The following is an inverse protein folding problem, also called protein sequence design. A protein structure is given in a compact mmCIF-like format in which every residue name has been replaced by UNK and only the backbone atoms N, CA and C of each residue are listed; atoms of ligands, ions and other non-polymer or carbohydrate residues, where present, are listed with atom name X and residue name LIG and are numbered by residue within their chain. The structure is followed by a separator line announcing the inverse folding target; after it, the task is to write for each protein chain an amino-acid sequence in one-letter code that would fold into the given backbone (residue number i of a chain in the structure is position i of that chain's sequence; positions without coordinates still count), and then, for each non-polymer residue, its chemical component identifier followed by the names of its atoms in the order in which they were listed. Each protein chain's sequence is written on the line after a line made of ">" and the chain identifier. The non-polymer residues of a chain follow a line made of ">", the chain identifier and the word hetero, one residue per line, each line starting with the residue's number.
data_IF_651409929955
#
_entry.id   IF_651409929955
#
_cell.length_a   1.000
_cell.length_b   1.000
_cell.length_c   1.000
_cell.angle_alpha   90.00
_cell.angle_beta   90.00
_cell.angle_gamma   90.00
#
_symmetry.space_group_name_H-M   'P 1'
#
loop_
_entity.id
_entity.type
_entity.pdbx_description
1 polymer ?
#
# COMPACT_ATOMS: atom_id res chain seq x y z
N UNK A 1 26.24 59.99 19.18
CA UNK A 1 26.08 60.57 20.09
C UNK A 1 24.66 59.88 20.66
N UNK A 2 24.47 58.66 21.67
CA UNK A 2 23.21 58.57 22.25
C UNK A 2 22.98 56.97 21.99
N UNK A 3 23.50 56.30 22.81
CA UNK A 3 23.03 54.59 23.10
C UNK A 3 21.67 54.39 23.59
N UNK A 4 21.42 53.21 23.53
CA UNK A 4 20.75 51.97 24.46
C UNK A 4 19.68 51.03 24.02
N UNK A 5 20.45 50.09 23.88
CA UNK A 5 20.46 48.57 24.36
C UNK A 5 19.18 48.56 24.88
N UNK A 6 18.46 47.54 24.85
CA UNK A 6 17.27 46.97 25.31
C UNK A 6 17.30 45.16 24.97
N UNK A 7 18.33 44.04 25.69
CA UNK A 7 18.04 42.88 26.00
C UNK A 7 17.25 42.63 26.51
N UNK A 8 16.75 41.12 25.72
CA UNK A 8 15.48 40.75 26.35
C UNK A 8 15.62 39.29 26.64
N UNK A 9 16.44 38.56 26.64
CA UNK A 9 16.78 37.05 27.36
C UNK A 9 15.44 36.55 28.14
N UNK A 10 14.55 35.51 27.61
CA UNK A 10 13.50 34.89 28.13
C UNK A 10 14.01 33.33 27.89
N UNK A 11 14.61 33.15 28.83
CA UNK A 11 14.84 31.89 29.03
C UNK A 11 13.73 31.04 29.60
N UNK A 12 13.06 29.93 29.49
CA UNK A 12 11.98 29.43 29.68
C UNK A 12 12.48 28.11 30.02
N UNK A 13 12.99 27.37 31.20
CA UNK A 13 13.18 26.13 31.31
C UNK A 13 12.07 25.25 32.05
N UNK A 14 11.44 24.47 31.21
CA UNK A 14 10.17 23.39 32.05
C UNK A 14 11.42 22.51 32.35
N UNK A 15 11.76 22.32 33.80
CA UNK A 15 11.97 21.09 34.52
C UNK A 15 10.73 20.64 34.86
N UNK A 16 9.92 19.23 34.07
CA UNK A 16 9.02 18.61 34.35
C UNK A 16 9.84 17.36 34.60
N UNK A 17 10.04 17.11 36.02
CA UNK A 17 10.27 15.51 36.61
C UNK A 17 8.79 15.32 37.20
N UNK A 18 8.33 13.61 37.36
CA UNK A 18 8.15 12.64 38.00
C UNK A 18 6.78 12.18 37.11
N UNK A 19 6.71 10.37 37.55
CA UNK A 19 6.22 9.50 36.82
C UNK A 19 6.37 8.83 35.41
N UNK A 20 6.93 7.80 35.82
CA UNK A 20 7.36 6.04 37.00
C UNK A 20 5.75 5.38 36.15
N UNK A 21 6.83 4.27 36.01
CA UNK A 21 6.13 2.75 35.89
C UNK A 21 5.91 2.60 34.25
N UNK A 22 6.04 1.14 34.00
CA UNK A 22 6.97 -0.02 34.07
C UNK A 22 7.33 -0.37 32.46
N UNK A 23 8.16 -0.65 32.73
CA UNK A 23 8.58 -1.98 31.69
C UNK A 23 7.85 -3.44 31.73
N UNK A 24 7.15 -3.55 31.00
CA UNK A 24 6.51 -4.99 30.72
C UNK A 24 7.47 -6.04 29.68
N UNK A 25 8.42 -6.71 30.39
CA UNK A 25 9.03 -7.68 29.65
C UNK A 25 8.46 -8.94 29.78
N UNK A 26 7.48 -8.93 28.55
CA UNK A 26 7.15 -10.81 28.45
C UNK A 26 8.39 -11.22 27.59
N UNK A 27 9.17 -12.29 28.35
CA UNK A 27 9.83 -13.94 28.52
C UNK A 27 8.72 -14.28 28.14
N UNK A 28 8.62 -14.87 26.73
CA UNK A 28 7.94 -16.09 26.21
C UNK A 28 8.78 -17.30 25.93
N UNK A 29 8.57 -17.92 26.94
CA UNK A 29 9.54 -19.11 26.84
C UNK A 29 9.13 -20.35 25.71
N UNK A 30 10.01 -20.78 25.03
CA UNK A 30 10.44 -22.14 24.55
C UNK A 30 10.05 -23.18 25.24
N UNK A 31 9.07 -24.25 24.74
CA UNK A 31 9.45 -25.25 24.68
C UNK A 31 9.57 -26.09 23.16
N UNK A 32 11.16 -27.10 23.54
CA UNK A 32 11.16 -28.02 22.75
C UNK A 32 10.77 -29.30 23.20
N UNK A 33 10.67 -30.03 22.24
CA UNK A 33 10.59 -31.63 21.92
C UNK A 33 9.03 -32.20 22.15
N UNK A 34 8.65 -33.34 21.79
CA UNK A 34 9.32 -34.44 20.49
C UNK A 34 7.58 -35.36 20.45
N UNK A 35 7.58 -35.57 18.80
CA UNK A 35 7.67 -37.20 19.12
C UNK A 35 7.33 -37.45 17.51
N UNK A 36 8.02 -38.61 16.89
CA UNK A 36 7.98 -39.14 15.97
C UNK A 36 6.94 -40.28 15.45
N UNK A 37 6.34 -40.79 15.18
CA UNK A 37 5.37 -41.91 14.74
C UNK A 37 4.10 -41.68 13.15
N UNK A 38 4.08 -43.02 13.06
CA UNK A 38 4.68 -43.27 11.57
C UNK A 38 2.50 -43.72 10.79
N UNK A 39 2.82 -43.81 9.66
CA UNK A 39 1.38 -43.46 8.64
C UNK A 39 0.58 -45.08 9.40
N UNK A 40 -0.17 -45.10 9.33
CA UNK A 40 -1.03 -45.99 8.12
C UNK A 40 -1.92 -45.72 7.21
N UNK A 41 -1.94 -46.58 6.45
CA UNK A 41 -2.37 -46.20 4.66
C UNK A 41 -4.14 -46.51 4.89
N UNK A 42 -4.72 -45.62 4.90
CA UNK A 42 -6.11 -45.38 4.67
C UNK A 42 -6.97 -45.36 3.26
N UNK A 43 -7.34 -46.95 2.49
CA UNK A 43 -7.93 -46.62 1.42
C UNK A 43 -9.48 -46.56 1.94
N UNK A 44 -9.96 -45.38 1.56
CA UNK A 44 -11.24 -45.71 1.85
C UNK A 44 -12.03 -44.88 0.46
N UNK A 45 -12.46 -45.98 -0.90
CA UNK A 45 -13.81 -45.49 -1.63
C UNK A 45 -15.04 -45.21 -1.24
N UNK A 46 -15.39 -43.71 -1.26
CA UNK A 46 -16.93 -44.03 -1.99
C UNK A 46 -17.35 -42.66 -1.66
N UNK A 47 -18.18 -42.23 -3.33
CA UNK A 47 -19.16 -41.18 -3.81
C UNK A 47 -20.31 -41.20 -2.38
N UNK A 48 -20.36 -40.16 -2.48
CA UNK A 48 -21.98 -39.43 -2.79
C UNK A 48 -22.44 -38.29 -3.78
N UNK A 49 -23.53 -38.44 -4.54
CA UNK A 49 -23.77 -37.73 -5.65
C UNK A 49 -24.12 -36.38 -4.80
N UNK A 50 -23.60 -35.01 -4.94
CA UNK A 50 -24.23 -34.24 -4.53
C UNK A 50 -25.61 -33.28 -5.49
N UNK A 51 -26.45 -33.19 -4.95
CA UNK A 51 -27.86 -32.47 -5.82
C UNK A 51 -27.44 -31.15 -6.16
N UNK A 52 -27.37 -30.82 -7.68
CA UNK A 52 -27.42 -29.02 -7.90
C UNK A 52 -28.50 -28.76 -7.27
N UNK A 53 -29.00 -28.05 -6.36
CA UNK A 53 -29.74 -27.00 -5.55
C UNK A 53 -29.02 -25.52 -6.59
N UNK A 54 -29.86 -25.59 -7.40
CA UNK A 54 -30.11 -24.42 -8.51
C UNK A 54 -30.90 -23.16 -7.89
N UNK A 55 -30.34 -22.07 -7.10
CA UNK A 55 -30.36 -21.13 -6.25
C UNK A 55 -30.50 -19.67 -7.38
N UNK A 56 -31.88 -19.56 -7.37
CA UNK A 56 -32.24 -18.71 -8.71
C UNK A 56 -31.88 -16.73 -8.32
N UNK A 57 -31.16 -16.77 -7.09
CA UNK A 57 -30.64 -15.09 -6.75
C UNK A 57 -29.37 -15.32 -6.16
N UNK A 58 -28.43 -15.65 -7.14
CA UNK A 58 -27.30 -14.68 -7.03
C UNK A 58 -27.49 -13.50 -8.01
N UNK A 59 -26.66 -12.76 -7.43
CA UNK A 59 -26.55 -11.06 -8.17
C UNK A 59 -24.85 -11.72 -9.21
N UNK A 60 -25.18 -11.88 -10.06
CA UNK A 60 -24.03 -11.94 -10.91
C UNK A 60 -22.66 -11.41 -10.43
N UNK A 61 -21.66 -11.81 -9.70
CA UNK A 61 -20.83 -11.69 -9.52
C UNK A 61 -19.84 -11.01 -11.03
N UNK A 62 -19.74 -9.53 -10.62
CA UNK A 62 -18.88 -8.95 -12.09
C UNK A 62 -18.05 -10.10 -12.16
N UNK A 63 -18.38 -11.01 -13.50
CA UNK A 63 -17.08 -11.79 -13.44
C UNK A 63 -15.68 -11.01 -14.87
N UNK A 64 -14.89 -11.54 -13.86
CA UNK A 64 -13.29 -10.69 -14.16
C UNK A 64 -13.58 -11.56 -15.86
N UNK A 65 -12.65 -10.28 -16.76
CA UNK A 65 -12.85 -10.77 -17.81
C UNK A 65 -12.08 -12.28 -18.21
N UNK A 66 -12.08 -13.38 -19.11
CA UNK A 66 -11.73 -13.99 -19.28
C UNK A 66 -10.39 -13.52 -19.29
N UNK A 67 -9.47 -14.88 -18.94
CA UNK A 67 -7.84 -14.52 -19.12
C UNK A 67 -7.39 -14.38 -20.64
N UNK A 68 -6.49 -13.67 -21.55
CA UNK A 68 -6.38 -14.02 -22.72
C UNK A 68 -4.60 -14.22 -22.94
N UNK A 69 -4.39 -15.03 -21.51
CA UNK A 69 -3.00 -15.48 -21.71
C UNK A 69 -2.64 -16.44 -20.34
N UNK A 70 -1.25 -16.92 -19.91
CA UNK A 70 -1.01 -17.27 -18.95
C UNK A 70 0.44 -16.94 -18.56
N UNK A 71 0.63 -16.58 -17.41
CA UNK A 71 1.96 -15.72 -16.95
C UNK A 71 2.34 -16.64 -15.80
N UNK A 72 3.55 -16.29 -14.99
CA UNK A 72 3.98 -16.56 -14.09
C UNK A 72 5.08 -15.76 -13.52
N UNK A 73 4.93 -15.52 -11.97
CA UNK A 73 6.06 -14.79 -10.75
C UNK A 73 7.42 -14.93 -11.53
N UNK A 74 8.07 -15.87 -12.29
CA UNK A 74 9.38 -15.93 -12.41
C UNK A 74 9.50 -15.24 -13.78
N UNK A 75 8.31 -14.96 -14.83
CA UNK A 75 8.47 -14.44 -15.67
C UNK A 75 6.83 -13.71 -16.12
N UNK A 76 6.40 -12.51 -15.32
CA UNK A 76 5.09 -11.83 -15.29
C UNK A 76 5.15 -11.52 -16.73
N UNK A 77 5.15 -11.77 -17.62
CA UNK A 77 5.41 -11.37 -19.06
C UNK A 77 3.94 -11.32 -19.76
N UNK A 78 2.89 -9.98 -19.93
CA UNK A 78 1.88 -10.11 -20.76
C UNK A 78 1.99 -9.41 -22.06
N UNK A 79 1.06 -9.00 -23.19
CA UNK A 79 0.61 -8.91 -23.75
C UNK A 79 0.36 -7.30 -23.69
N UNK A 80 1.07 -6.87 -24.99
CA UNK A 80 0.59 -4.93 -24.51
C UNK A 80 -0.69 -4.69 -24.12
N UNK A 81 -0.97 -3.77 -23.46
CA UNK A 81 -2.18 -3.39 -22.76
C UNK A 81 -2.86 -4.25 -21.42
N UNK A 82 -1.61 -5.88 -21.22
CA UNK A 82 -2.30 -6.51 -20.13
C UNK A 82 -1.08 -6.10 -19.26
N UNK A 83 -1.30 -6.75 -17.79
CA UNK A 83 -0.87 -7.08 -16.94
C UNK A 83 -0.96 -8.69 -16.38
N UNK A 84 -0.06 -9.53 -15.81
CA UNK A 84 0.08 -9.91 -15.02
C UNK A 84 -0.67 -10.11 -13.65
N UNK A 85 -1.51 -11.04 -13.78
CA UNK A 85 -2.52 -11.30 -12.13
C UNK A 85 -2.11 -12.33 -11.61
N UNK A 86 -1.18 -12.29 -10.46
CA UNK A 86 -0.62 -13.47 -9.46
C UNK A 86 -1.38 -13.45 -8.47
N UNK A 87 -2.24 -14.03 -7.66
CA UNK A 87 -2.40 -14.18 -6.40
C UNK A 87 -1.23 -14.71 -5.72
N UNK A 88 -0.95 -13.81 -4.52
CA UNK A 88 0.22 -14.35 -3.60
C UNK A 88 1.42 -14.37 -3.87
N UNK A 89 1.71 -13.78 -5.16
CA UNK A 89 3.01 -13.13 -5.73
C UNK A 89 3.93 -14.24 -6.13
N UNK A 90 3.79 -15.81 -5.95
CA UNK A 90 3.97 -17.02 -6.16
C UNK A 90 3.69 -17.91 -7.30
N UNK A 91 4.21 -18.35 -8.07
CA UNK A 91 3.86 -19.21 -8.84
C UNK A 91 2.89 -18.87 -10.72
N UNK A 92 1.89 -19.13 -11.35
CA UNK A 92 1.17 -19.47 -11.99
C UNK A 92 0.30 -17.78 -11.62
N UNK A 93 -0.02 -17.40 -13.13
CA UNK A 93 -0.90 -16.30 -13.23
C UNK A 93 -1.84 -16.04 -14.57
N UNK A 94 -2.37 -14.93 -14.38
CA UNK A 94 -3.34 -15.27 -15.70
C UNK A 94 -2.95 -13.26 -16.42
N UNK A 95 -2.98 -13.52 -17.72
CA UNK A 95 -2.74 -12.04 -17.78
C UNK A 95 -4.05 -11.47 -18.53
N UNK A 96 -4.34 -10.27 -17.96
CA UNK A 96 -5.36 -9.43 -17.66
C UNK A 96 -5.27 -7.91 -18.04
N UNK A 97 -6.14 -7.52 -18.62
CA UNK A 97 -6.19 -6.46 -19.05
C UNK A 97 -6.09 -5.24 -17.82
N UNK A 98 -5.32 -4.04 -18.56
CA UNK A 98 -4.34 -3.22 -17.10
C UNK A 98 -6.39 -2.70 -17.15
N UNK A 99 -6.66 -2.16 -18.43
CA UNK A 99 -8.12 -1.62 -17.69
C UNK A 99 -9.44 -2.28 -17.20
N UNK A 100 -8.88 -3.03 -16.56
CA UNK A 100 -9.40 -4.26 -15.07
C UNK A 100 -9.19 -3.55 -13.70
N UNK A 101 -8.15 -2.86 -13.43
CA UNK A 101 -8.24 -1.71 -12.78
C UNK A 101 -8.36 -0.45 -12.61
N UNK A 102 -8.67 -0.11 -13.88
CA UNK A 102 -9.19 1.80 -14.00
C UNK A 102 -7.68 2.40 -13.98
N UNK A 103 -8.06 3.32 -13.71
CA UNK A 103 -7.37 4.20 -13.02
C UNK A 103 -6.87 4.70 -11.46
N UNK A 104 -7.20 3.25 -10.95
CA UNK A 104 -7.09 3.06 -9.50
C UNK A 104 -5.38 2.34 -8.91
N UNK A 105 -5.10 2.16 -7.86
CA UNK A 105 -3.52 2.00 -7.86
C UNK A 105 -3.61 0.65 -7.33
N UNK A 106 -2.94 -0.03 -7.80
CA UNK A 106 -2.65 -1.41 -7.75
C UNK A 106 -1.25 -1.64 -6.95
N UNK A 107 -1.41 -3.22 -6.00
CA UNK A 107 -0.32 -3.78 -5.63
C UNK A 107 0.74 -4.33 -6.24
N UNK A 108 2.17 -4.05 -6.22
CA UNK A 108 2.66 -4.88 -7.42
C UNK A 108 3.30 -6.18 -5.94
N UNK A 109 3.86 -7.51 -6.43
CA UNK A 109 4.41 -8.63 -6.16
C UNK A 109 5.95 -8.39 -5.40
N UNK A 110 6.19 -7.00 -5.82
CA UNK A 110 7.24 -6.42 -5.50
C UNK A 110 7.05 -5.10 -4.08
N UNK A 111 5.57 -5.51 -3.55
CA UNK A 111 5.51 -4.73 -2.25
C UNK A 111 5.20 -3.16 -2.55
N UNK A 112 5.71 -2.66 -3.85
CA UNK A 112 5.22 -1.13 -4.01
C UNK A 112 4.13 -1.10 -4.48
N UNK A 113 3.17 0.06 -4.09
CA UNK A 113 1.94 0.62 -4.98
C UNK A 113 2.32 1.08 -6.26
N UNK A 114 1.66 1.26 -7.62
CA UNK A 114 1.76 1.12 -8.49
C UNK A 114 0.32 2.08 -8.96
N UNK A 115 0.42 3.66 -9.30
CA UNK A 115 -0.22 4.56 -9.36
C UNK A 115 -1.60 4.06 -10.60
N UNK A 116 -0.94 3.32 -11.36
CA UNK A 116 -2.24 2.51 -12.64
C UNK A 116 -1.31 0.83 -12.58
N UNK A 117 -2.10 0.64 -13.01
CA UNK A 117 -1.90 -1.33 -13.37
C UNK A 117 -0.68 -0.96 -14.57
N UNK A 118 -0.66 -0.10 -15.57
CA UNK A 118 0.18 -0.09 -17.15
C UNK A 118 1.87 0.08 -15.97
N UNK A 119 2.10 0.76 -14.92
CA UNK A 119 3.46 0.99 -14.58
C UNK A 119 4.29 -0.67 -13.92
N UNK A 120 3.28 -1.35 -13.59
CA UNK A 120 3.50 -2.84 -12.93
C UNK A 120 4.10 -4.08 -14.03
N UNK A 121 4.00 -3.54 -15.47
CA UNK A 121 3.89 -4.83 -16.01
C UNK A 121 5.12 -6.06 -16.33
N UNK A 122 5.99 -5.42 -15.07
CA UNK A 122 7.49 -6.40 -14.79
C UNK A 122 7.07 -7.01 -13.72
N UNK A 123 6.42 -6.86 -13.04
CA UNK A 123 6.23 -7.26 -11.64
C UNK A 123 5.37 -8.36 -10.84
N UNK A 124 4.33 -7.98 -12.16
CA UNK A 124 3.04 -8.87 -11.70
C UNK A 124 1.99 -7.84 -10.70
N UNK A 125 0.77 -7.88 -10.79
CA UNK A 125 0.21 -7.76 -9.72
C UNK A 125 -0.64 -8.75 -8.76
N UNK A 126 -0.47 -7.93 -7.82
CA UNK A 126 -0.86 -9.20 -6.22
C UNK A 126 -2.49 -8.56 -5.97
N UNK A 127 -2.65 -7.61 -6.36
CA UNK A 127 -4.26 -7.32 -6.13
C UNK A 127 -4.42 -5.66 -6.37
N UNK A 128 -5.84 -5.27 -6.40
CA UNK A 128 -6.38 -3.91 -6.87
C UNK A 128 -5.96 -3.10 -5.67
N UNK A 129 -5.91 -1.50 -5.79
CA UNK A 129 -5.69 -0.79 -4.61
C UNK A 129 -3.77 -0.73 -4.22
N UNK A 130 -4.31 0.30 -3.21
CA UNK A 130 -2.19 0.28 -2.83
C UNK A 130 -1.89 -1.04 -1.70
N UNK A 131 -1.06 -1.11 -1.83
CA UNK A 131 -0.25 -1.77 -0.41
C UNK A 131 -0.60 -1.54 0.90
N UNK A 132 -0.88 -2.75 1.82
CA UNK A 132 -1.45 -1.90 2.90
C UNK A 132 -0.68 -3.52 3.54
N UNK A 133 -0.81 -2.76 5.26
CA UNK A 133 0.25 -3.61 5.78
C UNK A 133 1.21 -4.42 5.73
N UNK A 134 1.63 -5.66 6.29
CA UNK A 134 2.98 -6.23 5.72
C UNK A 134 3.63 -6.40 4.29
N UNK A 135 2.69 -6.09 3.28
CA UNK A 135 2.72 -6.15 2.15
C UNK A 135 3.22 -4.63 0.84
N UNK A 136 3.32 -3.61 2.00
CA UNK A 136 3.82 -2.37 2.01
C UNK A 136 5.15 -1.99 2.05
N UNK A 137 5.74 -1.69 1.38
CA UNK A 137 7.05 -0.74 1.75
C UNK A 137 6.63 0.57 2.47
N UNK A 138 7.08 0.21 3.67
CA UNK A 138 6.70 1.85 4.49
C UNK A 138 8.25 2.69 4.14
N UNK A 139 7.86 3.99 4.23
CA UNK A 139 8.82 5.09 3.84
C UNK A 139 8.91 5.83 4.92
N UNK A 140 9.69 6.38 5.23
CA UNK A 140 10.26 7.81 6.11
C UNK A 140 11.07 8.77 5.08
N UNK A 141 10.82 9.26 4.15
CA UNK A 141 11.21 9.88 3.33
C UNK A 141 11.66 9.58 1.68
N UNK A 142 12.00 8.29 1.75
CA UNK A 142 13.24 7.40 0.79
C UNK A 142 12.60 6.26 0.62
N UNK A 143 12.42 6.23 -1.22
CA UNK A 143 12.38 4.75 -1.52
C UNK A 143 13.48 4.36 -2.65
N UNK A 144 13.05 3.01 -2.50
CA UNK A 144 14.71 2.43 -3.77
C UNK A 144 13.96 2.67 -5.26
N UNK A 145 15.26 3.09 -5.94
CA UNK A 145 14.99 3.04 -7.51
C UNK A 145 14.39 4.46 -7.80
N UNK A 146 13.38 4.41 -8.18
CA UNK A 146 12.85 5.53 -8.88
C UNK A 146 11.45 5.53 -8.28
N UNK A 147 11.16 5.02 -7.14
CA UNK A 147 10.08 5.36 -6.72
C UNK A 147 10.03 6.51 -5.46
N UNK A 148 8.54 6.92 -5.08
CA UNK A 148 8.57 8.04 -4.28
C UNK A 148 7.84 7.82 -3.00
N UNK A 149 8.04 8.17 -1.90
CA UNK A 149 7.14 7.99 -0.64
C UNK A 149 5.97 9.13 -0.63
N UNK A 150 4.87 7.70 -0.60
CA UNK A 150 3.46 8.65 -0.77
C UNK A 150 3.49 8.63 1.01
N UNK A 151 3.05 9.92 1.44
CA UNK A 151 2.81 10.17 2.94
C UNK A 151 1.41 11.25 3.14
N UNK A 152 0.41 10.77 3.09
CA UNK A 152 -0.88 11.17 3.45
C UNK A 152 -0.71 11.23 5.17
N UNK A 153 -1.02 12.60 5.54
CA UNK A 153 -1.82 12.64 6.56
C UNK A 153 -3.01 13.30 7.23
N UNK A 154 -3.24 12.88 8.28
CA UNK A 154 -4.49 13.12 8.92
C UNK A 154 -5.62 14.71 8.60
N UNK A 155 -4.43 15.43 8.80
CA UNK A 155 -4.47 16.87 9.07
C UNK A 155 -2.90 18.05 8.98
N UNK A 156 -3.35 19.42 9.01
CA UNK A 156 -2.31 20.71 8.98
C UNK A 156 -1.39 20.09 10.27
N UNK A 157 -1.98 19.25 11.33
CA UNK A 157 -1.03 19.57 12.71
C UNK A 157 -0.60 18.11 12.75
N UNK A 158 -0.43 17.01 11.62
CA UNK A 158 0.18 16.08 11.45
C UNK A 158 1.40 16.52 10.39
N UNK A 159 1.43 17.26 10.05
CA UNK A 159 2.31 17.93 8.72
C UNK A 159 4.31 17.31 9.35
N UNK A 160 4.25 17.35 10.21
CA UNK A 160 5.53 17.11 10.80
C UNK A 160 5.96 15.17 11.34
N UNK A 161 4.39 14.71 11.09
CA UNK A 161 4.31 13.47 11.36
C UNK A 161 3.72 12.13 10.33
N UNK A 162 3.92 11.19 9.96
CA UNK A 162 3.81 10.25 9.25
C UNK A 162 4.64 9.07 8.59
N UNK A 163 4.07 8.08 8.44
CA UNK A 163 4.35 7.16 7.83
C UNK A 163 4.30 7.08 6.42
N UNK A 164 5.17 6.85 5.24
CA UNK A 164 3.98 6.78 4.23
C UNK A 164 4.38 5.37 3.54
N UNK A 165 4.56 5.19 2.15
CA UNK A 165 4.57 3.93 1.82
C UNK A 165 5.47 4.49 0.27
N UNK A 166 6.24 3.32 -0.24
CA UNK A 166 6.58 3.73 -1.48
C UNK A 166 5.87 3.33 -2.58
N UNK A 167 5.66 4.53 -3.33
CA UNK A 167 4.72 4.40 -4.80
C UNK A 167 5.34 4.67 -6.01
N UNK A 168 4.87 3.53 -6.88
CA UNK A 168 5.68 4.17 -8.24
C UNK A 168 4.64 4.96 -9.32
N UNK A 169 5.05 6.05 -9.52
CA UNK A 169 4.33 7.08 -9.91
C UNK A 169 5.16 7.21 -11.61
N UNK A 170 3.83 7.55 -12.47
CA UNK A 170 3.83 7.80 -14.07
C UNK A 170 4.89 9.41 -13.55
N UNK A 171 5.46 9.82 -14.74
CA UNK A 171 6.50 10.79 -15.59
C UNK A 171 5.74 11.87 -14.84
N UNK A 172 4.23 11.98 -15.26
CA UNK A 172 4.02 13.49 -15.03
C UNK A 172 2.43 12.95 -14.70
N UNK A 173 1.68 13.76 -13.84
CA UNK A 173 0.28 13.57 -13.25
C UNK A 173 -0.54 14.29 -14.44
N UNK A 174 -1.77 13.36 -14.59
CA UNK A 174 -2.83 13.55 -15.09
C UNK A 174 -3.67 15.06 -14.58
N UNK A 175 -3.86 15.91 -15.79
CA UNK A 175 -3.99 17.20 -15.13
C UNK A 175 -5.55 17.04 -14.65
N UNK A 176 -6.22 16.34 -15.36
CA UNK A 176 -7.73 16.05 -14.59
C UNK A 176 -8.14 15.47 -13.53
N UNK A 177 -6.80 15.16 -12.57
CA UNK A 177 -6.89 14.82 -11.39
C UNK A 177 -7.53 15.49 -10.11
N UNK A 178 -8.24 15.42 -9.26
CA UNK A 178 -9.23 16.19 -8.74
C UNK A 178 -8.26 16.76 -7.44
N UNK A 179 -8.64 18.05 -7.10
CA UNK A 179 -7.51 18.84 -6.72
C UNK A 179 -7.72 18.92 -4.65
N UNK A 180 -8.31 17.61 -4.37
CA UNK A 180 -8.82 17.66 -2.98
C UNK A 180 -7.76 17.61 -1.75
N UNK A 181 -6.61 17.60 -2.14
CA UNK A 181 -5.63 18.04 -1.01
C UNK A 181 -4.76 19.17 -1.02
N UNK A 182 -4.24 19.49 0.33
CA UNK A 182 -3.65 20.39 0.61
C UNK A 182 -2.24 20.10 1.17
N UNK A 183 -1.57 21.02 0.37
CA UNK A 183 0.39 20.09 0.68
C UNK A 183 0.75 20.85 2.07
N UNK A 184 1.10 20.05 3.04
CA UNK A 184 1.79 20.62 4.24
C UNK A 184 2.75 22.21 3.75
N UNK A 185 2.54 22.54 5.13
CA UNK A 185 3.30 24.30 4.56
C UNK A 185 3.09 24.99 3.43
N UNK A 186 1.74 24.67 2.55
CA UNK A 186 1.32 25.48 1.99
C UNK A 186 -0.26 25.53 1.94
N UNK A 187 -0.75 26.71 1.23
CA UNK A 187 -2.01 27.07 1.24
C UNK A 187 -2.96 26.79 -0.21
N UNK A 188 -1.57 26.00 -0.99
CA UNK A 188 -2.19 25.61 -2.23
C UNK A 188 -2.68 24.27 -2.04
N UNK A 189 -3.91 23.77 -2.95
CA UNK A 189 -4.65 22.58 -3.07
C UNK A 189 -3.98 21.79 -4.72
N UNK A 190 -4.30 20.60 -4.67
CA UNK A 190 -3.67 19.89 -5.39
C UNK A 190 -3.88 18.55 -5.51
N UNK A 191 -3.61 17.91 -6.29
CA UNK A 191 -3.80 16.07 -6.49
C UNK A 191 -2.75 15.57 -5.51
N UNK A 192 -3.13 13.94 -5.21
CA UNK A 192 -2.38 12.66 -4.41
C UNK A 192 -0.99 12.97 -5.12
N UNK A 193 -1.34 12.66 -6.40
CA UNK A 193 -0.17 12.60 -7.65
C UNK A 193 0.83 13.17 -7.50
N UNK A 194 0.25 14.67 -7.27
CA UNK A 194 1.30 15.63 -7.69
C UNK A 194 2.37 15.95 -6.49
N UNK A 195 1.43 15.79 -5.04
CA UNK A 195 1.94 15.38 -3.67
C UNK A 195 3.24 14.52 -3.80
N UNK A 196 2.81 13.65 -4.30
CA UNK A 196 3.59 12.14 -4.11
C UNK A 196 4.80 12.40 -5.06
N UNK A 197 4.84 13.06 -6.27
CA UNK A 197 6.41 13.22 -7.52
C UNK A 197 7.14 14.45 -6.22
N UNK A 198 6.09 15.50 -6.01
CA UNK A 198 7.05 16.34 -5.68
C UNK A 198 7.61 16.05 -4.06
N UNK A 199 7.27 14.77 -3.48
CA UNK A 199 7.67 14.22 -2.18
C UNK A 199 7.40 15.16 -1.07
N UNK A 200 6.14 15.59 -1.13
CA UNK A 200 5.55 16.36 -0.44
C UNK A 200 4.43 15.06 0.28
N UNK A 201 3.80 15.64 1.80
CA UNK A 201 3.10 15.48 2.94
C UNK A 201 1.80 15.80 2.34
N UNK A 202 1.01 15.45 2.69
CA UNK A 202 -0.67 16.11 1.91
C UNK A 202 -1.48 15.48 2.98
N UNK A 203 -2.75 16.41 3.11
CA UNK A 203 -3.77 15.94 3.57
C UNK A 203 -5.34 16.16 3.02
N UNK A 204 -6.32 15.21 3.00
CA UNK A 204 -7.70 15.97 2.65
C UNK A 204 -8.28 17.17 3.35
N UNK A 205 -8.67 18.11 2.46
CA UNK A 205 -8.99 19.06 2.76
C UNK A 205 -10.40 19.84 2.63
N UNK A 206 -11.34 20.28 2.95
CA UNK A 206 -13.03 20.15 2.55
C UNK A 206 -12.59 21.63 1.55
N UNK A 207 -11.51 22.88 1.79
CA UNK A 207 -11.84 23.95 1.27
C UNK A 207 -11.07 23.56 -0.41
N UNK A 208 -10.42 22.30 -0.53
CA UNK A 208 -9.76 22.00 -1.92
C UNK A 208 -10.73 20.85 -2.80
N UNK A 209 -11.75 21.73 -3.54
CA UNK A 209 -12.90 21.30 -3.87
C UNK A 209 -12.86 21.90 -5.18
#
# INVERSE_FOLDING_TARGET
>A
MSLRLWSGLGLLVFVGACGGAASVEFFGEKPASTDAGPDPSGTVTSSPTGTTTTDPTAEPDAALPPPTGACSSDRPTCPQGQVCAIKGCSGSGACVDASTFGNDPVCGCDKLTYATADLVRNVGVRGAGACAGDDAIACNGSCSGNAKCNVPVSGALACNEGKGTCWRMPQSCPASLPKAYRFCGSVTCGSACEAVLQGRRYFADPLCR
#
